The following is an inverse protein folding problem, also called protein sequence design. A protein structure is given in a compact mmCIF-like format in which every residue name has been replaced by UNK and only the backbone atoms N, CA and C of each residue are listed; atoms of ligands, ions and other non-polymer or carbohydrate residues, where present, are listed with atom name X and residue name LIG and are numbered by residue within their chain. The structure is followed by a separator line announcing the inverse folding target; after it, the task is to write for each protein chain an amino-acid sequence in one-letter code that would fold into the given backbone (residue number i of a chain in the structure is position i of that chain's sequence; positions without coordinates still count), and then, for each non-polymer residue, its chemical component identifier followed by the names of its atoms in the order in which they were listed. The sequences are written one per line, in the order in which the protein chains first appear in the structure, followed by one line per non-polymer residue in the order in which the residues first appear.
data_IF_856396590658
#
_entry.id   IF_856396590658
#
_cell.length_a   1.000
_cell.length_b   1.000
_cell.length_c   1.000
_cell.angle_alpha   90.00
_cell.angle_beta   90.00
_cell.angle_gamma   90.00
#
_symmetry.space_group_name_H-M   'P 1'
#
loop_
_entity.id
_entity.type
_entity.pdbx_description
1 polymer ?
#
# COMPACT_ATOMS: atom_id res chain seq x y z
N UNK A 1 -19.00 -0.54 11.74
CA UNK A 1 -20.59 0.09 11.30
C UNK A 1 -21.80 -1.04 11.09
N UNK A 2 -21.19 -2.29 10.52
CA UNK A 2 -22.30 -3.08 9.90
C UNK A 2 -22.97 -4.10 11.03
N UNK A 3 -21.66 -4.42 12.57
CA UNK A 3 -21.98 -4.76 13.26
C UNK A 3 -23.33 -4.09 14.22
N UNK A 4 -23.42 -2.75 14.31
CA UNK A 4 -23.91 -2.03 15.17
C UNK A 4 -25.00 -1.93 13.99
N UNK A 5 -25.24 -1.82 12.85
CA UNK A 5 -26.28 -2.09 12.20
C UNK A 5 -27.13 -2.89 12.21
N UNK A 6 -26.64 -4.28 12.20
CA UNK A 6 -27.42 -5.67 12.05
C UNK A 6 -27.81 -5.46 13.64
N UNK A 7 -27.06 -4.78 14.79
CA UNK A 7 -28.10 -5.25 16.24
C UNK A 7 -29.12 -4.45 16.05
N UNK A 8 -29.13 -3.34 15.30
CA UNK A 8 -30.66 -2.02 15.90
C UNK A 8 -31.57 -2.70 14.50
N UNK A 9 -31.42 -3.54 13.33
CA UNK A 9 -32.44 -3.68 12.34
C UNK A 9 -32.80 -5.39 12.47
N UNK A 10 -32.14 -6.25 13.38
CA UNK A 10 -32.09 -7.66 13.30
C UNK A 10 -32.40 -8.33 14.98
N UNK A 11 -33.83 -8.80 14.62
CA UNK A 11 -33.52 -9.53 16.23
C UNK A 11 -32.62 -10.60 16.37
N UNK A 12 -32.44 -11.67 15.25
CA UNK A 12 -31.71 -12.24 14.95
C UNK A 12 -30.23 -12.01 14.93
N UNK A 13 -29.45 -12.07 16.26
CA UNK A 13 -27.85 -12.01 16.29
C UNK A 13 -27.36 -13.37 15.75
N UNK A 14 -27.65 -14.38 15.23
CA UNK A 14 -26.74 -15.45 14.44
C UNK A 14 -25.78 -14.70 13.14
N UNK A 15 -26.56 -13.45 12.52
CA UNK A 15 -25.99 -12.62 11.36
C UNK A 15 -24.30 -12.50 11.82
N UNK A 16 -23.94 -11.91 13.29
CA UNK A 16 -23.06 -11.15 13.96
C UNK A 16 -21.61 -12.10 13.89
N UNK A 17 -21.83 -13.53 13.97
CA UNK A 17 -21.18 -14.43 13.54
C UNK A 17 -20.04 -14.48 12.19
N UNK A 18 -20.93 -14.17 11.02
CA UNK A 18 -20.30 -14.32 9.83
C UNK A 18 -19.75 -13.10 9.49
N UNK A 19 -19.65 -11.91 10.15
CA UNK A 19 -19.19 -10.45 10.11
C UNK A 19 -17.83 -10.74 10.75
N UNK A 20 -16.60 -11.05 9.85
CA UNK A 20 -15.09 -11.05 10.99
C UNK A 20 -14.57 -9.87 12.02
N UNK A 21 -13.57 -10.02 12.66
CA UNK A 21 -13.63 -8.78 13.68
C UNK A 21 -12.43 -8.13 12.74
N UNK A 22 -11.96 -6.88 12.52
CA UNK A 22 -11.03 -5.79 12.23
C UNK A 22 -10.48 -5.05 13.02
N UNK A 23 -8.62 -5.54 13.13
CA UNK A 23 -8.12 -5.12 13.87
C UNK A 23 -6.78 -4.09 13.31
N UNK A 24 -7.04 -3.18 12.27
CA UNK A 24 -6.14 -2.98 11.41
C UNK A 24 -5.71 -1.89 11.91
N UNK A 25 -6.32 -1.43 12.77
CA UNK A 25 -5.55 0.10 13.67
C UNK A 25 -3.94 -0.48 14.70
N UNK A 26 -5.34 -1.56 15.99
CA UNK A 26 -4.20 -2.22 16.27
C UNK A 26 -3.05 -3.06 15.81
N UNK A 27 -3.33 -3.58 15.19
CA UNK A 27 -1.81 -4.36 14.26
C UNK A 27 -0.38 -3.54 14.05
N UNK A 28 -1.75 -2.74 12.83
CA UNK A 28 -0.27 -1.40 12.45
C UNK A 28 0.11 -0.37 14.23
N UNK A 29 -0.40 -0.27 15.04
CA UNK A 29 0.22 0.15 16.27
C UNK A 29 1.27 -0.66 16.82
N UNK A 30 0.91 -2.15 17.00
CA UNK A 30 2.05 -3.12 17.45
C UNK A 30 2.82 -3.16 16.27
N UNK A 31 2.82 -3.16 15.01
CA UNK A 31 3.77 -2.85 14.14
C UNK A 31 4.47 -1.99 14.21
N UNK A 32 4.53 -0.95 14.55
CA UNK A 32 5.23 0.32 14.64
C UNK A 32 5.63 0.28 16.07
N UNK A 33 5.40 -0.11 17.25
CA UNK A 33 5.78 -0.43 18.58
C UNK A 33 6.92 -1.18 18.43
N UNK A 34 6.61 -2.76 17.74
CA UNK A 34 7.77 -3.73 17.42
C UNK A 34 9.10 -2.81 16.87
N UNK A 35 8.72 -2.51 15.73
CA UNK A 35 9.61 -1.59 14.90
C UNK A 35 10.48 -0.41 15.94
N UNK A 36 9.93 0.13 16.52
CA UNK A 36 10.39 1.40 17.38
C UNK A 36 11.27 0.46 18.43
N UNK A 37 10.85 -0.54 19.00
CA UNK A 37 11.68 -0.83 20.12
C UNK A 37 13.26 -1.97 19.48
N UNK A 38 13.19 -2.22 18.12
CA UNK A 38 14.01 -2.70 17.74
C UNK A 38 15.45 -1.38 17.74
N UNK A 39 15.08 -0.26 17.45
CA UNK A 39 16.00 0.85 16.85
C UNK A 39 16.26 1.08 18.58
N UNK A 40 17.77 1.22 18.68
CA UNK A 40 18.78 1.85 19.66
C UNK A 40 19.37 3.20 19.65
N UNK A 41 18.38 4.27 20.57
CA UNK A 41 18.55 5.59 20.56
C UNK A 41 20.17 5.30 21.35
N UNK A 42 20.84 7.04 20.37
CA UNK A 42 22.01 7.59 20.61
C UNK A 42 21.56 8.65 21.42
N UNK A 43 20.96 9.49 22.08
CA UNK A 43 20.78 10.33 22.99
C UNK A 43 19.91 9.76 24.11
N UNK A 44 20.38 10.36 25.23
CA UNK A 44 19.31 10.66 27.07
C UNK A 44 18.28 10.82 26.09
N UNK A 45 17.28 10.00 26.71
CA UNK A 45 15.44 10.23 26.17
C UNK A 45 14.89 8.91 25.59
N UNK A 46 13.31 9.54 25.41
CA UNK A 46 12.73 8.87 24.22
C UNK A 46 12.61 9.17 23.15
N UNK A 47 13.00 8.38 22.09
CA UNK A 47 13.55 8.49 20.99
C UNK A 47 11.79 8.26 19.95
N UNK A 48 11.40 8.94 19.12
CA UNK A 48 10.27 9.26 18.63
C UNK A 48 9.69 8.79 17.45
N UNK A 49 8.60 8.52 17.11
CA UNK A 49 7.70 8.02 15.55
C UNK A 49 7.79 9.37 14.86
N UNK A 50 8.32 9.35 13.74
CA UNK A 50 7.57 10.24 12.97
C UNK A 50 7.03 10.03 11.86
N UNK A 51 5.84 10.21 11.61
CA UNK A 51 5.00 10.12 11.21
C UNK A 51 5.03 11.39 9.77
N UNK A 52 5.65 10.55 8.54
CA UNK A 52 5.52 11.59 7.23
C UNK A 52 4.19 11.21 6.62
N UNK A 53 3.88 12.59 6.24
CA UNK A 53 2.23 12.48 6.10
C UNK A 53 2.25 13.93 4.56
N UNK A 54 1.02 13.72 3.62
CA UNK A 54 0.95 14.61 3.13
C UNK A 54 -0.11 16.04 3.24
N UNK A 55 0.20 16.81 3.15
CA UNK A 55 0.04 18.50 3.16
C UNK A 55 -1.94 17.98 3.10
N UNK A 56 -2.83 18.45 3.98
CA UNK A 56 -3.84 18.53 3.67
C UNK A 56 -4.41 17.12 3.47
N UNK A 57 -4.16 16.06 4.00
CA UNK A 57 -4.49 14.66 4.20
C UNK A 57 -6.23 14.04 4.54
N UNK A 58 -6.73 13.94 3.53
CA UNK A 58 -8.34 13.52 3.47
C UNK A 58 -7.96 12.20 4.35
N UNK A 59 -7.38 11.57 4.59
CA UNK A 59 -7.23 10.29 4.81
C UNK A 59 -6.07 10.59 6.88
N UNK A 60 -6.35 11.91 7.25
CA UNK A 60 -6.59 12.21 8.62
C UNK A 60 -7.03 11.51 9.62
N UNK A 61 -8.18 11.18 9.73
CA UNK A 61 -8.78 10.04 10.04
C UNK A 61 -8.63 8.82 10.61
N UNK A 62 -7.48 8.16 9.30
CA UNK A 62 -7.35 7.20 9.53
C UNK A 62 -5.93 6.91 10.35
N UNK A 63 -5.24 8.31 10.10
CA UNK A 63 -3.17 8.51 10.41
C UNK A 63 -4.20 8.81 12.32
N UNK A 64 -4.59 9.68 12.63
CA UNK A 64 -4.28 10.23 13.97
C UNK A 64 -5.08 8.81 14.94
N UNK A 65 -6.21 8.15 14.54
CA UNK A 65 -5.96 6.39 15.66
C UNK A 65 -4.75 6.06 16.02
N UNK A 66 -3.86 6.19 14.64
CA UNK A 66 -2.54 5.60 14.93
C UNK A 66 -1.64 6.87 15.97
N UNK A 67 -1.40 7.47 15.61
CA UNK A 67 -0.61 8.62 16.36
C UNK A 67 -1.00 8.47 17.94
N UNK A 68 -2.43 8.54 18.56
CA UNK A 68 -2.79 8.55 19.81
C UNK A 68 -2.65 7.27 20.39
N UNK A 69 -2.65 6.04 19.35
CA UNK A 69 -2.65 4.63 19.97
C UNK A 69 -0.69 4.19 20.28
N UNK A 70 -0.13 5.45 19.39
CA UNK A 70 1.12 5.01 19.88
C UNK A 70 1.68 5.88 20.98
N UNK A 71 0.61 6.83 21.44
CA UNK A 71 0.83 7.99 22.82
C UNK A 71 0.35 7.06 23.92
N UNK A 72 -0.47 6.30 24.12
CA UNK A 72 -1.39 5.44 24.92
C UNK A 72 -0.40 4.17 25.08
N UNK A 73 0.85 4.11 23.99
CA UNK A 73 1.90 2.93 24.05
C UNK A 73 3.00 3.77 24.70
N UNK A 74 3.04 5.18 25.25
CA UNK A 74 4.01 5.44 25.83
C UNK A 74 5.39 5.82 24.88
N UNK A 75 5.30 5.79 23.72
CA UNK A 75 5.78 5.97 22.36
C UNK A 75 5.69 7.36 21.76
N UNK A 76 6.59 8.37 21.95
CA UNK A 76 6.26 9.87 20.93
C UNK A 76 6.21 10.01 19.67
N UNK A 77 4.70 9.89 19.09
CA UNK A 77 4.27 10.26 17.77
C UNK A 77 4.41 11.52 17.50
N UNK A 78 5.11 12.10 16.43
CA UNK A 78 4.66 13.53 15.52
C UNK A 78 4.72 13.14 14.31
N UNK A 79 4.16 14.14 14.03
CA UNK A 79 3.31 14.64 12.66
C UNK A 79 3.91 15.53 11.91
N UNK A 80 5.23 15.31 10.81
CA UNK A 80 5.75 16.31 9.87
C UNK A 80 5.05 16.16 8.49
N UNK A 81 4.70 17.52 7.90
CA UNK A 81 4.41 17.56 6.47
C UNK A 81 5.35 16.81 5.66
N UNK A 82 5.53 16.38 4.38
CA UNK A 82 6.44 15.92 4.05
C UNK A 82 7.24 16.97 3.16
N UNK A 83 6.36 18.28 2.85
CA UNK A 83 7.39 19.31 2.36
C UNK A 83 8.16 20.18 3.29
N UNK A 84 7.95 19.81 4.88
CA UNK A 84 8.29 20.49 5.43
C UNK A 84 9.64 19.84 6.34
N UNK A 85 10.23 18.45 5.98
CA UNK A 85 10.77 17.10 6.48
C UNK A 85 12.07 17.91 6.52
N UNK A 86 12.33 18.84 5.30
CA UNK A 86 14.11 19.20 5.39
C UNK A 86 14.14 20.18 6.54
N UNK A 87 13.06 21.40 6.63
CA UNK A 87 13.24 22.27 7.95
C UNK A 87 12.85 21.81 9.25
N UNK A 88 11.63 21.05 9.17
CA UNK A 88 12.02 20.56 10.43
C UNK A 88 12.56 19.58 11.36
N UNK A 89 13.35 18.87 10.11
CA UNK A 89 14.81 17.77 10.63
C UNK A 89 16.05 18.14 10.53
N UNK A 90 17.00 17.55 11.55
CA UNK A 90 18.39 17.97 11.02
C UNK A 90 18.89 16.16 11.29
N UNK A 91 20.13 15.95 10.48
CA UNK A 91 21.11 14.86 10.40
C UNK A 91 22.53 15.15 11.34
N UNK A 92 22.43 14.26 12.07
CA UNK A 92 23.83 14.67 12.94
C UNK A 92 24.99 14.05 12.01
N UNK A 93 26.43 14.24 12.38
CA UNK A 93 27.59 13.53 11.79
C UNK A 93 27.14 11.59 11.96
N UNK A 94 26.73 11.49 12.82
CA UNK A 94 26.59 10.17 13.15
C UNK A 94 25.29 9.51 13.37
N UNK A 95 24.54 9.91 11.73
CA UNK A 95 23.18 9.81 10.99
C UNK A 95 21.86 9.36 11.86
N UNK A 96 22.16 10.56 13.35
CA UNK A 96 20.97 10.45 13.73
C UNK A 96 20.12 11.31 13.41
N UNK A 97 18.65 10.92 13.43
CA UNK A 97 17.71 11.96 12.97
C UNK A 97 17.33 12.77 13.77
N UNK A 98 17.41 14.12 13.66
CA UNK A 98 16.49 14.81 15.12
C UNK A 98 15.53 15.38 14.16
N UNK A 99 14.29 15.57 14.93
CA UNK A 99 12.91 15.94 14.82
C UNK A 99 13.05 17.18 15.89
N UNK A 100 12.72 18.86 15.21
CA UNK A 100 12.95 19.86 15.73
C UNK A 100 10.91 20.50 15.92
N UNK A 101 10.98 20.88 17.10
CA UNK A 101 9.70 21.49 17.53
C UNK A 101 10.02 22.64 17.40
N UNK A 102 9.05 23.79 16.59
CA UNK A 102 8.87 24.74 17.09
C UNK A 102 9.25 25.42 18.21
N UNK A 103 10.34 26.20 18.33
CA UNK A 103 10.67 26.80 19.84
C UNK A 103 11.33 25.77 20.75
N UNK A 104 11.95 24.86 20.17
CA UNK A 104 12.35 23.42 20.99
C UNK A 104 14.40 23.84 20.57
N UNK A 105 14.81 23.22 21.77
CA UNK A 105 16.16 23.48 22.31
C UNK A 105 16.65 21.98 22.15
N UNK A 106 17.83 21.60 21.18
CA UNK A 106 18.31 20.22 21.33
C UNK A 106 17.55 18.49 20.51
N UNK A 107 16.29 19.53 19.71
CA UNK A 107 15.69 18.36 18.62
C UNK A 107 15.46 17.15 18.98
N UNK A 108 14.11 16.01 19.11
CA UNK A 108 13.84 15.13 19.29
C UNK A 108 14.47 14.12 18.17
N UNK A 109 15.50 12.82 19.06
CA UNK A 109 15.93 11.70 18.20
C UNK A 109 14.81 10.84 18.12
N UNK A 110 14.78 10.40 16.59
CA UNK A 110 14.05 9.55 15.44
C UNK A 110 14.50 8.27 15.44
N UNK A 111 13.53 7.51 16.06
CA UNK A 111 14.28 5.75 15.72
C UNK A 111 13.02 5.70 14.81
N UNK A 112 11.73 5.88 14.54
CA UNK A 112 11.30 5.38 13.56
C UNK A 112 10.39 6.52 12.47
N UNK A 113 10.36 6.19 10.83
CA UNK A 113 9.75 6.86 10.20
C UNK A 113 8.58 6.28 9.79
N UNK A 114 7.86 6.71 9.56
CA UNK A 114 6.23 5.97 9.60
C UNK A 114 6.00 7.09 8.27
N UNK A 115 5.53 6.34 6.67
CA UNK A 115 5.55 7.41 5.41
C UNK A 115 3.93 6.74 5.46
N UNK A 116 3.73 8.03 5.20
CA UNK A 116 1.76 8.44 4.84
C UNK A 116 1.63 9.45 3.35
N UNK A 117 2.84 9.61 3.18
CA UNK A 117 3.86 10.62 1.84
C UNK A 117 4.97 9.80 1.49
N UNK A 118 5.05 10.40 0.42
CA UNK A 118 6.23 9.90 -0.61
C UNK A 118 6.16 8.54 -1.32
N UNK A 119 4.84 8.05 -1.80
CA UNK A 119 4.55 7.29 -2.79
C UNK A 119 3.73 7.78 -4.33
N UNK A 120 3.96 9.57 -4.54
CA UNK A 120 3.39 9.59 -5.90
C UNK A 120 4.31 10.33 -6.44
N UNK A 121 4.79 10.27 -7.75
CA UNK A 121 5.40 11.06 -8.52
C UNK A 121 5.71 12.55 -7.98
N UNK A 122 4.55 13.42 -8.07
CA UNK A 122 4.91 14.73 -7.79
C UNK A 122 5.29 15.02 -6.32
N UNK A 123 5.28 14.05 -5.49
CA UNK A 123 5.79 14.11 -4.17
C UNK A 123 7.59 14.28 -4.03
N UNK A 124 8.28 14.14 -5.30
CA UNK A 124 9.26 13.73 -6.02
C UNK A 124 9.52 15.01 -6.50
N UNK A 125 9.34 15.95 -7.16
CA UNK A 125 9.34 17.18 -7.76
C UNK A 125 10.12 17.78 -6.33
N UNK A 126 10.79 19.14 -7.18
CA UNK A 126 11.94 19.73 -6.55
C UNK A 126 12.59 19.10 -5.01
N UNK A 127 12.80 18.91 -3.86
CA UNK A 127 13.20 18.62 -2.88
C UNK A 127 12.87 17.31 -2.60
N UNK A 128 11.83 16.47 -2.52
CA UNK A 128 11.22 15.16 -2.32
C UNK A 128 12.18 14.39 -2.76
N UNK A 129 13.49 14.00 -3.34
CA UNK A 129 14.57 13.18 -4.01
C UNK A 129 15.37 13.03 -2.55
N UNK A 130 15.59 14.50 -1.60
CA UNK A 130 16.52 14.67 -1.02
C UNK A 130 15.91 14.83 0.43
N UNK A 131 14.62 14.93 1.07
CA UNK A 131 13.62 14.05 1.91
C UNK A 131 13.55 12.80 1.81
N UNK A 132 13.47 12.32 0.77
CA UNK A 132 13.14 10.82 0.94
C UNK A 132 15.18 10.15 1.43
N UNK A 133 16.01 10.40 0.79
CA UNK A 133 17.63 10.51 1.24
C UNK A 133 18.17 10.66 2.19
N UNK A 134 17.62 12.01 3.10
CA UNK A 134 17.65 12.12 4.27
C UNK A 134 17.10 11.12 4.93
N UNK A 135 16.09 10.81 5.30
CA UNK A 135 15.12 9.58 6.12
C UNK A 135 16.03 8.49 5.77
N UNK A 136 16.48 7.92 4.79
CA UNK A 136 17.22 6.54 3.88
C UNK A 136 18.55 6.50 4.93
N UNK A 137 19.43 7.70 4.83
CA UNK A 137 20.88 7.43 5.20
C UNK A 137 20.54 7.81 6.52
N UNK A 138 19.51 8.20 7.84
CA UNK A 138 19.45 7.93 9.00
C UNK A 138 19.36 6.84 9.08
N UNK A 139 20.01 6.67 10.44
CA UNK A 139 20.00 5.09 11.18
C UNK A 139 18.57 4.92 11.67
N UNK A 140 17.71 5.80 12.09
CA UNK A 140 16.28 5.44 11.88
C UNK A 140 15.22 4.27 11.04
N UNK A 141 14.57 3.62 11.96
CA UNK A 141 14.24 2.41 11.15
C UNK A 141 12.86 2.87 10.18
N UNK A 142 13.11 2.60 8.67
CA UNK A 142 12.03 3.01 7.97
C UNK A 142 10.24 1.90 7.59
N UNK A 143 9.95 2.41 7.64
CA UNK A 143 8.21 1.44 7.81
C UNK A 143 7.98 2.69 6.26
N UNK A 144 7.77 1.82 5.04
CA UNK A 144 8.84 1.01 4.27
C UNK A 144 10.15 1.45 4.77
N UNK A 145 11.58 1.27 4.08
CA UNK A 145 12.62 1.50 3.64
C UNK A 145 12.32 1.43 1.97
N UNK A 146 13.46 2.11 0.98
CA UNK A 146 13.24 2.34 -0.37
C UNK A 146 13.45 0.85 -0.86
N UNK A 147 14.22 -0.03 -0.15
CA UNK A 147 14.66 -1.37 -1.33
C UNK A 147 12.51 -2.03 -1.32
N UNK A 148 12.38 -2.05 0.34
CA UNK A 148 11.19 -2.36 0.68
C UNK A 148 9.96 -1.94 -0.49
N UNK A 149 9.94 -0.45 -0.67
CA UNK A 149 9.22 0.16 -1.31
C UNK A 149 9.44 -0.08 -2.88
N UNK A 150 10.40 -0.43 -3.19
CA UNK A 150 10.47 -1.02 -4.99
C UNK A 150 10.13 -2.42 -5.06
N UNK A 151 10.05 -3.17 -3.82
CA UNK A 151 9.10 -4.26 -3.96
C UNK A 151 7.43 -4.33 -4.63
N UNK A 152 7.20 -3.23 -4.28
CA UNK A 152 5.52 -2.88 -4.80
C UNK A 152 5.87 -2.78 -5.61
N UNK A 153 6.43 -2.30 -6.84
CA UNK A 153 6.48 -1.82 -8.26
C UNK A 153 5.19 -3.14 -9.32
N UNK A 154 4.67 -2.90 -9.88
CA UNK A 154 3.92 -3.80 -10.57
C UNK A 154 4.89 -4.32 -11.77
N UNK A 155 5.79 -4.03 -11.94
CA UNK A 155 6.79 -5.07 -12.55
C UNK A 155 7.82 -5.82 -11.74
N UNK A 156 7.58 -5.87 -10.52
CA UNK A 156 8.23 -6.35 -9.59
C UNK A 156 7.03 -7.68 -9.20
N UNK A 157 5.89 -7.26 -9.22
CA UNK A 157 4.66 -8.10 -9.18
C UNK A 157 4.66 -9.06 -10.43
N UNK A 158 5.31 -8.76 -11.57
CA UNK A 158 5.27 -9.21 -13.33
C UNK A 158 5.86 -10.50 -12.58
N UNK A 159 7.40 -9.77 -12.27
CA UNK A 159 8.87 -10.63 -12.37
C UNK A 159 8.79 -11.99 -11.62
N UNK A 160 7.87 -11.93 -9.93
CA UNK A 160 7.30 -13.08 -9.18
C UNK A 160 6.31 -14.04 -9.80
N UNK A 161 5.59 -13.78 -10.98
CA UNK A 161 5.03 -14.66 -11.21
C UNK A 161 5.81 -15.32 -12.38
N UNK A 162 6.89 -14.90 -13.03
CA UNK A 162 7.58 -16.01 -14.22
C UNK A 162 7.87 -17.41 -13.07
N UNK A 163 8.54 -18.61 -14.18
CA UNK A 163 8.23 -19.63 -14.00
C UNK A 163 9.48 -19.83 -12.91
N UNK A 164 10.04 -19.97 -11.56
CA UNK A 164 11.06 -20.55 -11.08
C UNK A 164 11.01 -19.10 -10.21
N UNK A 165 10.53 -18.06 -10.29
CA UNK A 165 10.96 -16.81 -9.51
C UNK A 165 10.64 -16.68 -7.72
N UNK A 166 9.80 -17.38 -7.64
CA UNK A 166 9.30 -17.48 -6.45
C UNK A 166 9.93 -18.25 -5.45
N UNK A 167 10.55 -19.34 -6.19
CA UNK A 167 11.58 -20.51 -5.51
C UNK A 167 12.62 -20.08 -4.79
N UNK A 168 13.20 -19.14 -5.46
CA UNK A 168 14.07 -17.98 -5.11
C UNK A 168 14.24 -17.62 -3.61
N UNK A 169 13.19 -17.34 -3.54
CA UNK A 169 12.64 -16.77 -2.24
C UNK A 169 11.71 -17.70 -1.37
N UNK A 170 11.16 -18.99 -1.56
CA UNK A 170 10.40 -19.55 -0.86
C UNK A 170 10.38 -20.94 -0.99
N UNK A 171 9.98 -21.45 0.30
CA UNK A 171 10.25 -23.12 0.01
C UNK A 171 8.98 -23.27 -1.04
N UNK A 172 9.09 -24.62 -1.99
CA UNK A 172 8.45 -24.70 -3.26
C UNK A 172 6.74 -25.26 -2.67
N UNK A 173 6.65 -25.85 -1.32
CA UNK A 173 5.01 -25.77 -0.86
C UNK A 173 4.13 -24.53 -1.26
N UNK A 174 5.01 -22.97 -0.18
CA UNK A 174 5.07 -21.93 -0.36
C UNK A 174 4.35 -21.37 -1.79
N UNK A 175 5.51 -21.46 -2.36
CA UNK A 175 5.63 -20.80 -3.80
C UNK A 175 4.29 -21.54 -4.17
N UNK A 176 4.13 -22.90 -4.82
CA UNK A 176 2.50 -23.37 -4.61
C UNK A 176 1.48 -22.86 -4.77
N UNK A 177 1.31 -22.58 -2.92
CA UNK A 177 0.05 -21.74 -2.61
C UNK A 177 -0.19 -20.63 -3.07
N UNK A 178 1.18 -19.81 -3.08
CA UNK A 178 1.20 -18.15 -3.53
C UNK A 178 0.65 -18.24 -5.13
N UNK A 179 1.18 -18.96 -5.75
CA UNK A 179 1.17 -18.43 -7.32
C UNK A 179 0.03 -19.03 -7.46
N UNK A 180 -1.01 -20.12 -6.95
CA UNK A 180 -2.25 -20.03 -7.28
C UNK A 180 -3.48 -19.10 -7.26
N UNK A 181 -2.92 -17.47 -6.69
CA UNK A 181 -3.71 -16.11 -6.42
C UNK A 181 -2.85 -15.53 -7.58
N UNK A 182 -1.78 -15.63 -9.08
CA UNK A 182 -1.72 -14.81 -9.73
C UNK A 182 -2.32 -14.63 -10.68
N UNK A 183 -2.82 -13.81 -11.05
CA UNK A 183 -3.14 -13.67 -12.34
C UNK A 183 -2.10 -13.37 -13.63
N UNK A 184 -2.28 -14.06 -14.99
CA UNK A 184 -1.61 -13.93 -15.92
C UNK A 184 -1.22 -12.37 -16.11
N UNK A 185 -0.11 -12.21 -16.24
CA UNK A 185 0.49 -10.84 -16.80
C UNK A 185 2.36 -10.62 -16.63
N UNK A 186 2.39 -10.20 -17.99
CA UNK A 186 3.58 -9.92 -19.20
C UNK A 186 3.94 -8.71 -19.26
N UNK A 187 5.59 -8.21 -18.65
CA UNK A 187 5.96 -6.94 -19.81
C UNK A 187 5.92 -7.06 -21.12
N UNK A 188 5.53 -5.80 -21.64
CA UNK A 188 5.62 -5.34 -22.88
C UNK A 188 7.29 -4.86 -23.35
N UNK A 189 8.24 -5.71 -22.94
CA UNK A 189 9.75 -5.40 -23.40
C UNK A 189 9.76 -6.22 -25.05
N UNK A 190 10.94 -5.88 -24.90
CA UNK A 190 11.21 -6.89 -26.42
C UNK A 190 11.83 -7.81 -26.82
N UNK A 191 11.69 -8.93 -25.45
CA UNK A 191 11.57 -10.46 -25.36
C UNK A 191 10.75 -10.88 -26.60
N UNK A 192 10.59 -12.30 -26.77
CA UNK A 192 9.74 -12.69 -27.61
C UNK A 192 8.29 -12.73 -26.72
N UNK A 193 8.66 -12.90 -25.52
CA UNK A 193 7.17 -13.36 -24.61
C UNK A 193 6.38 -12.12 -25.00
N UNK A 194 7.56 -10.79 -24.40
CA UNK A 194 7.50 -9.18 -24.49
C UNK A 194 6.50 -8.91 -25.23
N UNK A 195 7.29 -9.49 -27.21
CA UNK A 195 6.37 -9.00 -28.24
C UNK A 195 5.32 -9.77 -28.20
N UNK A 196 4.81 -10.96 -27.70
CA UNK A 196 3.44 -11.33 -27.81
C UNK A 196 2.73 -10.44 -27.05
N UNK A 197 3.02 -9.74 -26.48
CA UNK A 197 1.84 -9.51 -24.82
C UNK A 197 1.77 -7.96 -25.78
N UNK A 198 3.06 -7.57 -26.13
CA UNK A 198 2.76 -6.42 -27.38
C UNK A 198 1.31 -6.67 -28.49
N UNK A 199 1.49 -7.84 -28.91
CA UNK A 199 0.67 -7.78 -30.03
C UNK A 199 -0.56 -8.09 -29.63
N UNK A 200 -0.95 -8.24 -28.09
CA UNK A 200 -2.08 -8.31 -27.71
C UNK A 200 -2.74 -7.29 -27.62
N UNK A 201 -1.85 -6.76 -26.55
CA UNK A 201 -2.00 -4.81 -26.07
C UNK A 201 -2.60 -4.23 -27.29
N UNK A 202 -2.04 -4.27 -28.57
CA UNK A 202 -2.04 -3.46 -29.87
C UNK A 202 -3.67 -3.97 -30.53
N UNK A 203 -4.00 -4.81 -30.48
CA UNK A 203 -5.24 -5.70 -31.22
C UNK A 203 -6.53 -5.14 -30.06
N UNK A 204 -7.52 -4.28 -30.07
CA UNK A 204 -8.82 -4.30 -29.26
C UNK A 204 -9.55 -5.18 -29.24
N UNK A 205 -9.48 -6.48 -30.06
CA UNK A 205 -10.26 -7.57 -29.31
C UNK A 205 -9.77 -8.34 -28.12
N UNK A 206 -8.04 -8.51 -28.52
CA UNK A 206 -7.85 -9.03 -27.76
C UNK A 206 -7.22 -8.41 -26.45
N UNK A 207 -7.08 -7.19 -26.13
CA UNK A 207 -6.95 -6.09 -25.22
C UNK A 207 -8.14 -6.16 -24.54
N UNK A 208 -9.47 -6.26 -24.74
CA UNK A 208 -10.96 -6.42 -24.15
C UNK A 208 -10.57 -7.23 -22.71
N UNK A 209 -9.81 -8.25 -22.69
CA UNK A 209 -9.74 -8.79 -21.69
C UNK A 209 -8.64 -8.50 -20.67
N UNK A 210 -7.73 -7.34 -20.75
CA UNK A 210 -6.94 -7.02 -20.19
C UNK A 210 -6.70 -5.42 -19.27
N UNK A 211 -6.08 -5.58 -18.92
CA UNK A 211 -5.64 -4.14 -17.98
C UNK A 211 -3.91 -3.62 -17.91
N UNK A 212 -3.61 -2.70 -18.53
CA UNK A 212 -2.34 -2.02 -19.02
C UNK A 212 -2.00 -1.10 -17.65
N UNK A 213 -1.04 -1.46 -16.82
CA UNK A 213 -0.57 -1.08 -15.17
C UNK A 213 0.73 -0.51 -15.70
N UNK A 214 0.93 0.91 -15.39
CA UNK A 214 2.34 1.70 -15.12
C UNK A 214 2.83 1.08 -13.45
N UNK A 215 4.35 1.78 -13.29
CA UNK A 215 4.90 0.94 -12.01
C UNK A 215 4.24 2.22 -11.23
N UNK A 216 3.30 2.91 -10.86
CA UNK A 216 2.28 3.41 -10.09
C UNK A 216 1.65 2.89 -8.72
N UNK A 217 1.72 4.07 -7.82
CA UNK A 217 0.21 3.60 -6.78
C UNK A 217 -1.06 4.38 -6.72
N UNK A 218 -2.24 4.22 -5.94
CA UNK A 218 -2.67 5.32 -5.41
C UNK A 218 -4.23 5.06 -6.39
N UNK A 219 -4.31 4.43 -7.77
CA UNK A 219 -5.31 4.17 -8.29
C UNK A 219 -5.26 4.99 -9.66
N UNK A 220 -5.90 5.22 -10.69
CA UNK A 220 -5.84 6.43 -11.63
C UNK A 220 -5.04 5.77 -12.70
N UNK A 221 -4.06 5.42 -12.91
CA UNK A 221 -3.03 4.67 -13.61
C UNK A 221 -3.37 4.16 -14.72
N UNK A 222 -4.49 2.68 -14.22
CA UNK A 222 -4.53 1.98 -15.13
C UNK A 222 -5.29 2.39 -16.32
N UNK A 223 -4.76 1.45 -18.16
CA UNK A 223 -5.41 1.48 -18.81
C UNK A 223 -6.69 0.56 -19.38
N UNK A 224 -7.56 0.33 -19.16
CA UNK A 224 -8.40 -0.82 -19.38
C UNK A 224 -8.64 -1.15 -20.60
N UNK A 225 -8.94 -2.37 -21.12
CA UNK A 225 -9.59 -3.24 -22.19
C UNK A 225 -9.42 -2.24 -23.43
N UNK A 226 -10.39 -2.33 -24.54
CA UNK A 226 -9.89 -1.31 -25.71
C UNK A 226 -9.71 -0.12 -25.90
N UNK A 227 -10.05 0.83 -24.67
CA UNK A 227 -8.61 1.53 -24.29
C UNK A 227 -7.16 1.33 -24.19
N UNK A 228 -6.48 0.06 -24.00
CA UNK A 228 -4.75 0.33 -24.37
C UNK A 228 -4.28 0.30 -25.78
N UNK A 229 -4.98 0.12 -26.99
CA UNK A 229 -4.24 0.21 -28.15
C UNK A 229 -3.95 1.40 -28.38
N UNK A 230 -5.64 2.21 -28.13
CA UNK A 230 -4.99 4.20 -28.48
C UNK A 230 -4.28 4.48 -27.57
N UNK A 231 -4.34 3.99 -26.37
CA UNK A 231 -3.25 4.55 -25.43
C UNK A 231 -1.67 4.65 -25.52
N UNK A 232 -1.27 2.92 -25.93
CA UNK A 232 0.03 3.00 -26.20
C UNK A 232 0.52 3.35 -27.68
N UNK A 233 -0.79 3.75 -28.76
CA UNK A 233 -0.38 4.22 -30.01
C UNK A 233 0.37 5.79 -29.84
N UNK A 234 -0.46 6.18 -28.54
CA UNK A 234 0.09 7.46 -28.24
C UNK A 234 1.84 7.59 -27.64
N UNK A 235 2.33 6.50 -27.11
CA UNK A 235 3.31 6.59 -25.92
C UNK A 235 4.73 5.56 -26.93
N UNK A 236 5.47 6.20 -27.02
CA UNK A 236 6.91 6.17 -28.00
C UNK A 236 7.04 4.48 -27.74
N UNK A 237 7.01 3.38 -28.42
CA UNK A 237 7.15 2.03 -28.33
C UNK A 237 8.42 1.45 -27.50
N UNK A 238 9.71 2.30 -27.94
CA UNK A 238 11.15 2.08 -26.83
C UNK A 238 9.97 2.58 -25.39
N UNK A 239 9.28 2.82 -24.29
CA UNK A 239 9.04 3.05 -23.55
C UNK A 239 7.75 2.39 -23.15
N UNK A 240 7.42 1.20 -23.65
CA UNK A 240 6.32 0.40 -23.34
C UNK A 240 6.91 -0.72 -22.27
N UNK A 241 8.32 -0.95 -22.32
CA UNK A 241 8.69 -1.81 -21.25
C UNK A 241 8.52 -1.08 -19.60
N UNK A 242 8.24 -0.01 -19.63
CA UNK A 242 7.50 0.87 -18.23
C UNK A 242 6.18 0.22 -17.80
N UNK A 243 5.11 -0.21 -18.70
CA UNK A 243 3.90 -1.26 -18.60
C UNK A 243 3.71 -2.49 -18.45
N UNK A 244 3.20 -3.34 -17.55
CA UNK A 244 2.95 -4.75 -17.34
C UNK A 244 1.24 -5.01 -17.86
N UNK A 245 1.03 -5.65 -19.03
CA UNK A 245 -0.09 -6.21 -19.42
C UNK A 245 -0.59 -7.29 -18.61
N UNK A 246 -1.65 -7.73 -17.90
CA UNK A 246 -2.55 -8.17 -16.68
C UNK A 246 -3.84 -9.07 -17.21
N UNK A 247 -3.48 -10.01 -17.22
CA UNK A 247 -5.27 -10.71 -17.74
C UNK A 247 -6.58 -10.17 -16.65
N UNK A 248 -7.37 -9.17 -17.07
CA UNK A 248 -8.20 -9.02 -15.56
C UNK A 248 -8.78 -10.09 -15.46
N UNK A 249 -9.26 -9.92 -13.57
CA UNK A 249 -10.01 -10.67 -13.14
C UNK A 249 -11.40 -10.17 -13.43
N UNK A 250 -12.09 -12.08 -13.05
CA UNK A 250 -13.58 -11.93 -13.55
C UNK A 250 -14.17 -12.10 -12.18
N UNK A 251 -14.66 -10.83 -11.81
CA UNK A 251 -15.58 -11.07 -10.28
C UNK A 251 -16.98 -12.18 -10.99
N UNK A 252 -16.67 -12.41 -9.38
CA UNK A 252 -18.54 -13.26 -9.40
C UNK A 252 -19.61 -12.48 -9.58
N UNK A 253 -20.56 -12.90 -10.75
CA UNK A 253 -21.23 -12.27 -11.56
C UNK A 253 -22.72 -12.00 -10.21
N UNK A 254 -23.53 -11.22 -10.81
CA UNK A 254 -24.62 -11.18 -10.14
C UNK A 254 -25.02 -10.58 -8.59
N UNK A 255 -23.48 -10.08 -8.20
CA UNK A 255 -23.58 -9.57 -6.81
C UNK A 255 -24.19 -8.04 -6.79
N UNK A 256 -25.18 -7.92 -6.03
CA UNK A 256 -26.37 -6.45 -5.78
C UNK A 256 -25.78 -5.84 -4.38
N UNK A 257 -25.70 -4.56 -4.08
CA UNK A 257 -24.92 -3.88 -3.05
C UNK A 257 -25.64 -2.49 -2.91
N UNK A 258 -25.56 -1.80 -1.85
CA UNK A 258 -26.24 -0.49 -1.39
C UNK A 258 -24.80 -0.07 -1.09
N UNK A 259 -24.20 1.32 -2.01
CA UNK A 259 -23.46 2.09 -1.97
C UNK A 259 -24.40 3.67 -1.00
N UNK A 260 -23.70 3.83 -0.34
CA UNK A 260 -23.67 5.50 -0.02
C UNK A 260 -22.39 5.81 -0.10
N UNK A 261 -22.40 7.35 -1.07
CA UNK A 261 -21.60 7.94 -1.49
C UNK A 261 -21.50 9.49 -0.38
N UNK A 262 -21.25 10.22 -0.58
CA UNK A 262 -21.34 11.59 -0.13
C UNK A 262 -22.25 12.57 -1.05
N UNK A 263 -22.54 12.07 -2.27
CA UNK A 263 -23.55 12.59 -3.24
C UNK A 263 -24.99 12.08 -2.96
N UNK A 264 -24.60 10.49 -3.28
CA UNK A 264 -25.75 9.83 -3.61
C UNK A 264 -25.73 8.72 -3.05
N UNK A 265 -27.11 8.10 -2.90
CA UNK A 265 -27.22 6.43 -2.90
C UNK A 265 -27.31 5.76 -4.56
N UNK A 266 -26.10 4.58 -4.36
CA UNK A 266 -25.91 3.60 -5.45
C UNK A 266 -27.25 2.72 -4.66
N UNK A 267 -28.31 1.86 -5.67
CA UNK A 267 -28.31 0.07 -5.60
C UNK A 267 -28.58 -0.55 -7.13
N UNK A 268 -27.63 -1.60 -6.78
CA UNK A 268 -27.42 -2.18 -8.32
C UNK A 268 -26.11 -3.13 -8.16
N UNK A 269 -25.53 -3.86 -9.22
CA UNK A 269 -24.95 -4.32 -9.62
C UNK A 269 -23.03 -4.30 -8.85
N UNK A 270 -22.57 -4.51 -8.34
CA UNK A 270 -21.22 -4.54 -7.19
C UNK A 270 -20.06 -5.35 -7.47
N UNK A 271 -19.01 -4.74 -7.15
CA UNK A 271 -17.33 -5.25 -7.66
C UNK A 271 -16.87 -5.51 -6.32
N UNK A 272 -16.45 -6.32 -5.22
CA UNK A 272 -15.54 -6.05 -4.50
C UNK A 272 -14.27 -6.33 -4.13
N UNK A 273 -13.69 -5.95 -3.67
CA UNK A 273 -11.82 -6.36 -3.74
C UNK A 273 -11.77 -6.12 -1.92
N UNK A 274 -11.42 -7.47 -2.00
CA UNK A 274 -10.49 -8.03 -0.53
C UNK A 274 -9.03 -7.54 -0.41
N UNK A 275 -8.54 -6.86 0.49
CA UNK A 275 -7.49 -6.82 1.00
C UNK A 275 -6.95 -7.25 2.09
N UNK A 276 -5.79 -8.04 2.44
CA UNK A 276 -5.22 -8.73 3.33
C UNK A 276 -4.36 -7.79 4.03
N UNK A 277 -4.12 -6.92 5.54
CA UNK A 277 -3.24 -6.63 5.86
C UNK A 277 -2.31 -7.36 6.83
N UNK A 278 -0.91 -7.31 6.29
CA UNK A 278 0.08 -8.04 6.68
C UNK A 278 1.23 -7.08 7.62
N UNK A 279 1.46 -7.46 8.33
CA UNK A 279 2.67 -6.76 9.14
C UNK A 279 3.91 -7.68 9.40
N UNK A 280 5.15 -7.12 9.25
CA UNK A 280 6.48 -7.69 9.17
C UNK A 280 7.80 -6.59 9.82
N UNK A 281 7.94 -6.81 10.60
CA UNK A 281 9.74 -6.84 11.00
C UNK A 281 10.62 -7.38 10.95
N UNK A 282 11.80 -6.99 10.44
CA UNK A 282 12.61 -7.50 10.07
C UNK A 282 14.25 -7.15 10.60
N UNK A 283 15.20 -7.71 11.18
CA UNK A 283 16.59 -7.43 10.98
C UNK A 283 17.38 -8.45 10.00
N UNK A 284 18.30 -7.02 9.47
CA UNK A 284 19.63 -7.60 8.76
C UNK A 284 20.51 -7.22 9.15
N UNK A 285 21.28 -7.88 9.48
CA UNK A 285 22.68 -7.60 10.12
C UNK A 285 23.70 -7.95 8.24
N UNK A 286 24.67 -6.79 8.60
CA UNK A 286 25.91 -7.43 7.23
C UNK A 286 26.05 -8.80 7.51
N UNK A 287 26.19 -9.12 6.26
CA UNK A 287 26.62 -10.78 6.10
C UNK A 287 25.72 -11.91 6.70
N UNK A 288 24.60 -11.60 6.91
CA UNK A 288 23.66 -12.13 8.11
C UNK A 288 22.87 -12.48 7.15
N UNK A 289 21.88 -13.78 7.59
CA UNK A 289 20.93 -14.16 6.81
C UNK A 289 19.50 -12.48 7.64
N UNK A 290 18.75 -12.95 7.21
CA UNK A 290 17.26 -11.89 7.40
C UNK A 290 16.59 -12.90 9.29
N UNK A 291 16.38 -11.81 10.59
CA UNK A 291 15.84 -12.59 10.84
C UNK A 291 13.96 -11.64 11.49
N UNK A 292 13.14 -12.47 11.24
CA UNK A 292 12.32 -12.36 11.30
C UNK A 292 11.71 -11.96 12.72
N UNK A 293 11.45 -10.70 12.82
CA UNK A 293 11.14 -10.22 14.16
C UNK A 293 9.59 -10.05 14.37
N UNK A 294 8.93 -10.06 13.86
CA UNK A 294 7.00 -10.14 13.63
C UNK A 294 7.26 -10.60 11.79
N UNK A 295 5.93 -11.38 11.94
CA UNK A 295 5.69 -11.66 10.58
C UNK A 295 4.29 -12.04 10.87
N UNK A 296 3.29 -11.45 10.74
CA UNK A 296 1.58 -11.73 10.95
C UNK A 296 0.45 -11.65 9.67
N UNK A 297 -0.46 -12.22 9.83
CA UNK A 297 -1.72 -11.65 9.11
C UNK A 297 -2.24 -10.43 10.18
N UNK A 298 -2.41 -9.49 9.81
CA UNK A 298 -3.23 -8.35 10.82
C UNK A 298 -4.15 -7.97 10.85
N UNK A 299 -4.86 -8.18 9.90
CA UNK A 299 -6.48 -7.91 9.72
C UNK A 299 -6.57 -7.63 8.04
N UNK A 300 -8.01 -7.13 7.65
CA UNK A 300 -8.69 -6.81 6.09
C UNK A 300 -8.81 -5.36 5.73
N UNK A 301 -8.86 -5.27 4.60
CA UNK A 301 -9.79 -3.69 3.80
C UNK A 301 -10.71 -5.03 3.20
N UNK A 302 -12.13 -4.31 3.11
CA UNK A 302 -13.07 -4.31 2.00
C UNK A 302 -13.35 -3.28 1.60
N UNK A 303 -13.25 -3.50 0.23
CA UNK A 303 -13.88 -1.85 -0.36
C UNK A 303 -14.70 -2.71 -1.72
N UNK A 304 -15.91 -2.04 -1.94
CA UNK A 304 -17.03 -2.25 -3.16
C UNK A 304 -17.10 -0.78 -3.99
N UNK A 305 -17.46 -1.16 -5.24
CA UNK A 305 -17.37 -0.10 -6.43
C UNK A 305 -18.72 -1.26 -7.37
N UNK A 306 -20.06 0.42 -7.92
CA UNK A 306 -20.56 -0.07 -9.09
C UNK A 306 -19.67 -1.03 -10.26
N UNK A 307 -20.42 -2.06 -10.22
CA UNK A 307 -19.98 -3.19 -11.26
C UNK A 307 -19.31 -2.25 -12.33
N UNK A 308 -19.83 -1.17 -13.21
CA UNK A 308 -19.60 -0.58 -14.14
C UNK A 308 -18.32 0.28 -14.23
N UNK A 309 -17.99 0.62 -12.69
CA UNK A 309 -16.44 1.22 -12.31
C UNK A 309 -15.58 0.39 -12.87
N UNK A 310 -14.67 0.63 -13.99
CA UNK A 310 -13.38 0.53 -13.91
C UNK A 310 -12.57 0.29 -12.78
N UNK A 311 -12.62 1.66 -12.21
CA UNK A 311 -11.48 1.68 -11.42
C UNK A 311 -11.70 2.06 -9.38
N UNK A 312 -11.39 1.25 -8.67
CA UNK A 312 -11.69 0.89 -7.36
C UNK A 312 -10.85 2.39 -6.49
N UNK A 313 -12.00 3.21 -5.63
CA UNK A 313 -11.45 4.62 -5.50
C UNK A 313 -12.10 5.28 -4.58
N UNK A 314 -11.82 4.84 -2.55
CA UNK A 314 -13.08 5.40 -1.95
C UNK A 314 -12.93 6.47 -1.68
N UNK A 315 -11.41 7.09 -2.04
CA UNK A 315 -11.46 8.78 -1.48
C UNK A 315 -11.83 9.36 -1.83
N UNK A 316 -12.07 9.77 -3.70
CA UNK A 316 -12.99 10.33 -4.62
C UNK A 316 -14.44 9.96 -5.01
N UNK A 317 -15.25 8.77 -3.75
CA UNK A 317 -16.29 8.83 -3.91
C UNK A 317 -16.62 7.41 -5.24
N UNK A 318 -16.16 6.99 -5.35
CA UNK A 318 -16.29 6.07 -6.49
C UNK A 318 -15.95 4.73 -5.89
N UNK A 319 -15.98 4.14 -4.75
CA UNK A 319 -16.20 2.99 -4.43
C UNK A 319 -16.57 3.46 -2.96
N UNK A 320 -17.22 2.48 -1.35
CA UNK A 320 -17.21 2.69 -0.26
C UNK A 320 -16.19 1.65 0.42
N UNK A 321 -16.07 1.98 1.56
CA UNK A 321 -15.29 1.25 2.47
C UNK A 321 -16.92 0.21 3.02
N UNK A 322 -16.04 -0.97 2.84
CA UNK A 322 -17.38 -2.35 3.19
C UNK A 322 -16.83 -3.24 4.15
N UNK A 323 -17.51 -4.81 4.80
CA UNK A 323 -17.26 -5.90 5.26
C UNK A 323 -17.66 -6.90 4.68
N UNK A 324 -16.87 -8.19 4.61
CA UNK A 324 -17.07 -9.43 4.00
C UNK A 324 -18.06 -9.84 4.99
N UNK A 325 -18.74 -10.45 4.35
CA UNK A 325 -20.08 -11.66 4.92
C UNK A 325 -19.41 -12.80 4.48
N UNK A 326 -19.03 -13.11 5.75
CA UNK A 326 -18.42 -15.06 5.41
C UNK A 326 -19.56 -15.91 5.19
N UNK A 327 -19.62 -16.86 4.09
CA UNK A 327 -20.46 -17.85 3.57
C UNK A 327 -19.89 -18.76 3.62
#
# INVERSE_FOLDING_TARGET
MHKHLSRIHSQDTSYLQHLPKNQNISAVIELLVTAHHSYIPTKTGKACVLMLVQPMSMNIADERPIESGLWDAEIPCYRCEWEDMLEQTTLSADQTLLFHLNGGDGGIEVGLVYYRAGCEPWEYEHEGKEIRLRCEMSKAVKCPDVLTHLTTMKVVQCALTQPGSLERFLPKQKATMIRQTFMPMQLLDTTPEGLGSRRIASDKERAESYILKPNLEGGRHNIYRSDIPEFLASVPQEEWHKFILMRLIEPPPDVQGFLMTAKDMYHGAVVCELGILGTCVWERRAGSEINPLNNKVAGWTFKTKPAAADEMNVIKGLGCFDCPFLV
#
